data_IF_838639086697
#
_entry.id   IF_838639086697
#
_cell.length_a   1.000
_cell.length_b   1.000
_cell.length_c   1.000
_cell.angle_alpha   90.00
_cell.angle_beta   90.00
_cell.angle_gamma   90.00
#
_symmetry.space_group_name_H-M   'P 1'
#
loop_
_entity.id
_entity.type
_entity.pdbx_description
1 polymer ?
#
# COMPACT_ATOMS: atom_id res chain seq x y z
N UNK A 1 24.19 -10.65 -20.43
CA UNK A 1 24.82 -10.24 -19.35
C UNK A 1 23.45 -9.44 -18.63
N UNK A 2 23.34 -10.03 -17.51
CA UNK A 2 21.96 -9.75 -16.67
C UNK A 2 22.33 -8.09 -16.29
N UNK A 3 21.81 -7.12 -16.75
CA UNK A 3 21.61 -5.88 -16.33
C UNK A 3 20.97 -5.68 -14.61
N UNK A 4 21.76 -5.77 -13.77
CA UNK A 4 21.08 -6.36 -12.30
C UNK A 4 21.46 -4.45 -11.68
N UNK A 5 20.91 -3.63 -11.52
CA UNK A 5 20.67 -2.31 -10.69
C UNK A 5 20.81 -2.59 -9.24
N UNK A 6 22.03 -1.86 -8.63
CA UNK A 6 21.72 -1.69 -7.19
C UNK A 6 20.55 -1.08 -6.49
N UNK A 7 20.30 -1.70 -5.42
CA UNK A 7 18.52 -0.63 -5.48
C UNK A 7 17.42 -0.70 -5.89
N UNK A 8 17.39 -1.53 -7.09
CA UNK A 8 16.24 -2.10 -7.53
C UNK A 8 16.20 -3.28 -7.36
N UNK A 9 14.68 -4.23 -7.63
CA UNK A 9 14.52 -5.31 -7.38
C UNK A 9 14.18 -5.93 -6.01
N UNK A 10 14.35 -7.30 -5.82
CA UNK A 10 14.00 -7.34 -4.46
C UNK A 10 14.83 -7.07 -3.21
N UNK A 11 14.48 -6.81 -2.37
CA UNK A 11 12.78 -6.47 -1.36
C UNK A 11 12.11 -5.11 -1.86
N UNK A 12 12.55 -4.59 -2.54
CA UNK A 12 12.39 -3.14 -2.92
C UNK A 12 11.19 -2.91 -3.74
N UNK A 13 9.89 -2.81 -3.16
CA UNK A 13 8.82 -3.04 -3.82
C UNK A 13 8.04 -1.54 -4.11
N UNK A 14 7.84 -1.08 -5.41
CA UNK A 14 7.45 0.44 -5.81
C UNK A 14 5.82 0.76 -5.03
N UNK A 15 5.39 -0.59 -5.01
CA UNK A 15 3.91 -0.41 -4.73
C UNK A 15 3.54 -0.47 -3.08
N UNK A 16 4.55 -0.83 -2.27
CA UNK A 16 4.67 -1.14 -1.14
C UNK A 16 5.00 1.15 -0.54
N UNK A 17 3.37 1.72 0.10
CA UNK A 17 4.13 2.66 0.62
C UNK A 17 3.84 2.92 1.83
N UNK A 18 3.44 2.31 2.57
CA UNK A 18 3.47 1.94 3.87
C UNK A 18 2.97 0.87 4.46
N UNK A 19 3.47 0.45 5.73
CA UNK A 19 2.38 -0.43 7.00
C UNK A 19 1.39 0.04 7.69
N UNK A 20 0.48 -0.71 8.18
CA UNK A 20 -1.00 0.07 8.76
C UNK A 20 -0.73 -1.31 10.10
N UNK A 21 -0.73 -1.03 11.48
CA UNK A 21 -0.92 -1.98 12.14
C UNK A 21 -1.91 -1.78 12.80
N UNK A 22 -2.93 -2.84 13.57
CA UNK A 22 -3.79 -2.64 14.42
C UNK A 22 -3.93 -2.02 15.39
N UNK A 23 -5.41 -1.51 15.36
CA UNK A 23 -5.50 -0.31 16.04
C UNK A 23 -5.45 0.97 15.20
N UNK A 24 -4.56 1.71 13.95
CA UNK A 24 -4.37 2.33 13.14
C UNK A 24 -5.99 3.36 12.84
N UNK A 25 -6.50 3.93 12.94
CA UNK A 25 -7.42 4.84 12.56
C UNK A 25 -7.52 4.88 11.17
N UNK A 26 -8.80 4.78 10.17
CA UNK A 26 -9.03 4.48 8.99
C UNK A 26 -10.04 5.11 8.48
N UNK A 27 -10.08 6.02 7.25
CA UNK A 27 -11.36 5.90 6.61
C UNK A 27 -11.17 5.44 5.41
N UNK A 28 -12.04 4.94 5.05
CA UNK A 28 -12.29 4.15 3.76
C UNK A 28 -13.11 5.09 2.79
N UNK A 29 -12.68 4.90 1.51
CA UNK A 29 -12.87 6.51 0.49
C UNK A 29 -13.61 5.73 -0.52
N UNK A 30 -13.08 4.26 -1.08
CA UNK A 30 -13.59 3.51 -2.40
C UNK A 30 -13.53 2.06 -1.65
N UNK A 31 -13.74 1.12 -2.55
CA UNK A 31 -13.70 -0.34 -2.46
C UNK A 31 -13.82 -1.01 -3.97
N UNK A 32 -12.59 -1.81 -4.17
CA UNK A 32 -12.84 -2.18 -5.71
C UNK A 32 -14.70 -3.02 -5.66
N UNK A 33 -14.87 -3.39 -6.99
CA UNK A 33 -15.99 -4.17 -7.29
C UNK A 33 -16.22 -5.65 -7.55
N UNK A 34 -15.26 -6.09 -6.68
CA UNK A 34 -14.94 -7.59 -6.17
C UNK A 34 -14.93 -7.10 -4.98
N UNK A 35 -14.83 -6.19 -4.28
CA UNK A 35 -14.86 -6.25 -2.55
C UNK A 35 -13.44 -6.27 -1.41
N UNK A 36 -12.46 -7.36 -2.56
CA UNK A 36 -11.04 -7.58 -1.82
C UNK A 36 -10.45 -6.12 -0.97
N UNK A 37 -10.74 -5.10 -2.09
CA UNK A 37 -9.70 -4.02 -1.68
C UNK A 37 -10.79 -2.58 -1.21
N UNK A 38 -10.11 -2.32 0.01
CA UNK A 38 -10.63 -0.69 0.17
C UNK A 38 -9.53 0.20 0.17
N UNK A 39 -9.98 1.19 -0.65
CA UNK A 39 -8.89 2.47 -0.32
C UNK A 39 -8.89 3.39 0.54
N UNK A 40 -8.03 3.26 0.87
CA UNK A 40 -7.77 4.05 2.74
C UNK A 40 -7.01 5.47 2.92
N UNK A 41 -7.19 5.86 3.85
CA UNK A 41 -6.39 7.51 4.14
C UNK A 41 -6.16 6.91 5.61
N UNK A 42 -4.71 7.12 6.10
CA UNK A 42 -4.47 6.90 7.74
C UNK A 42 -3.70 8.23 8.29
N UNK A 43 -3.75 8.80 9.26
CA UNK A 43 -3.67 9.67 9.72
C UNK A 43 -1.59 9.86 9.37
N UNK A 44 -1.05 8.82 9.17
CA UNK A 44 0.56 8.55 9.25
C UNK A 44 1.11 8.87 7.51
N UNK A 45 0.03 8.61 6.79
CA UNK A 45 0.25 8.94 5.16
C UNK A 45 -0.59 9.85 4.51
N UNK A 46 0.66 11.52 3.91
CA UNK A 46 -0.36 11.80 3.11
C UNK A 46 -0.90 11.16 1.63
N UNK A 47 -2.53 10.57 1.63
CA UNK A 47 -2.32 9.95 0.75
C UNK A 47 -3.24 8.61 1.17
N UNK A 48 -3.95 8.24 -0.08
CA UNK A 48 -4.64 7.14 -0.03
C UNK A 48 -4.16 5.72 -0.04
N UNK A 49 -4.51 4.61 0.22
CA UNK A 49 -3.43 3.53 0.11
C UNK A 49 -4.51 1.96 -0.06
N UNK A 50 -4.26 1.30 -1.05
CA UNK A 50 -4.95 -0.19 -1.21
C UNK A 50 -4.53 -1.00 0.07
N UNK A 51 -5.67 -1.10 0.90
CA UNK A 51 -6.26 -2.52 2.09
C UNK A 51 -7.17 -3.63 1.32
N UNK A 52 -6.43 -5.02 1.84
CA UNK A 52 -6.76 -5.58 2.03
C UNK A 52 -7.53 -6.16 3.01
N UNK A 53 -9.24 -6.50 2.64
CA UNK A 53 -10.64 -6.79 3.75
C UNK A 53 -10.43 -8.10 4.29
#
# INVERSE_FOLDING_TARGET
MRNIMPGYGYPLDKLQASAIFISTPIYIINQTKDKRWSLVITPDFVGAKWMLI
#
